data_IF_706737082534
#
_entry.id   IF_706737082534
#
_cell.length_a   1.000
_cell.length_b   1.000
_cell.length_c   1.000
_cell.angle_alpha   90.00
_cell.angle_beta   90.00
_cell.angle_gamma   90.00
#
_symmetry.space_group_name_H-M   'P 1'
#
loop_
_entity.id
_entity.type
_entity.pdbx_description
1 polymer ?
#
# COMPACT_ATOMS: atom_id res chain seq x y z
N UNK A 1 -24.77 18.39 21.32
CA UNK A 1 -26.10 17.33 21.66
C UNK A 1 -27.69 18.07 21.18
N UNK A 2 -27.99 18.84 21.13
CA UNK A 2 -29.04 19.43 20.40
C UNK A 2 -29.56 18.97 18.74
N UNK A 3 -28.54 18.89 17.73
CA UNK A 3 -28.49 18.31 16.58
C UNK A 3 -28.09 17.36 15.97
N UNK A 4 -27.19 16.10 16.66
CA UNK A 4 -26.91 14.82 16.32
C UNK A 4 -26.95 13.85 17.35
N UNK A 5 -27.82 13.92 18.18
CA UNK A 5 -27.90 12.89 19.60
C UNK A 5 -28.84 11.73 18.54
N UNK A 6 -29.75 12.06 18.35
CA UNK A 6 -30.56 10.91 17.60
C UNK A 6 -29.88 9.99 16.34
N UNK A 7 -28.80 10.99 15.58
CA UNK A 7 -27.77 10.32 14.58
C UNK A 7 -26.88 9.30 15.57
N UNK A 8 -26.60 10.13 16.46
CA UNK A 8 -25.37 9.12 17.38
C UNK A 8 -25.97 7.92 18.20
N UNK A 9 -27.42 8.05 18.76
CA UNK A 9 -28.11 6.98 19.07
C UNK A 9 -28.62 5.90 17.99
N UNK A 10 -28.94 6.09 16.52
CA UNK A 10 -29.41 5.50 15.69
C UNK A 10 -28.49 4.63 15.79
N UNK A 11 -26.91 5.08 15.57
CA UNK A 11 -25.75 4.15 15.16
C UNK A 11 -25.49 3.38 15.85
N UNK A 12 -25.85 3.42 17.42
CA UNK A 12 -25.74 2.49 18.75
C UNK A 12 -24.38 3.69 19.15
N UNK A 13 -23.70 4.81 19.04
CA UNK A 13 -22.58 5.39 19.26
C UNK A 13 -21.14 4.81 18.20
N UNK A 14 -21.17 4.12 17.37
CA UNK A 14 -20.51 3.42 17.06
C UNK A 14 -19.36 4.76 16.26
N UNK A 15 -17.80 4.66 16.40
CA UNK A 15 -17.15 5.65 16.20
C UNK A 15 -17.82 7.30 16.73
N UNK A 16 -18.30 7.06 17.66
CA UNK A 16 -19.00 8.75 18.77
C UNK A 16 -17.14 9.08 19.60
N UNK A 17 -16.98 10.15 19.04
CA UNK A 17 -15.83 10.77 19.98
C UNK A 17 -16.54 10.85 21.67
N UNK A 18 -15.98 10.66 22.27
CA UNK A 18 -16.81 10.75 23.72
C UNK A 18 -17.57 9.90 23.82
N UNK A 19 -17.86 8.62 23.71
CA UNK A 19 -18.99 8.47 23.36
C UNK A 19 -20.01 7.89 25.09
N UNK A 20 -19.33 7.22 25.56
CA UNK A 20 -19.72 7.21 26.99
C UNK A 20 -20.12 8.57 27.92
N UNK A 21 -19.07 9.34 27.66
CA UNK A 21 -19.87 10.79 28.51
C UNK A 21 -21.08 11.54 27.57
N UNK A 22 -21.03 10.94 26.42
CA UNK A 22 -22.03 11.66 25.75
C UNK A 22 -23.55 10.44 26.18
N UNK A 23 -23.44 9.31 26.16
CA UNK A 23 -24.47 8.73 26.92
C UNK A 23 -24.72 9.39 28.04
N UNK A 24 -24.24 9.04 28.84
CA UNK A 24 -24.13 9.62 30.33
C UNK A 24 -25.12 11.33 30.34
N UNK A 25 -24.68 12.13 29.82
CA UNK A 25 -25.27 12.85 29.63
C UNK A 25 -26.79 12.97 28.78
N UNK A 26 -26.55 12.17 27.44
CA UNK A 26 -28.00 12.19 27.13
C UNK A 26 -28.96 11.37 28.47
N UNK A 27 -28.20 10.78 29.19
CA UNK A 27 -29.34 9.87 29.88
C UNK A 27 -29.37 10.84 31.41
N UNK A 28 -28.66 11.46 31.40
CA UNK A 28 -28.96 12.93 32.61
C UNK A 28 -30.05 13.81 32.14
N UNK A 29 -29.50 14.21 30.83
CA UNK A 29 -30.80 15.03 30.40
C UNK A 29 -32.76 14.44 30.29
N UNK A 30 -32.68 13.65 30.12
CA UNK A 30 -34.00 12.60 29.62
C UNK A 30 -34.10 12.39 31.33
N UNK A 31 -33.66 12.12 32.34
CA UNK A 31 -33.73 11.89 33.54
C UNK A 31 -34.69 13.41 34.42
N UNK A 32 -34.35 14.49 33.99
CA UNK A 32 -35.10 15.33 34.00
C UNK A 32 -36.41 16.39 34.06
N UNK A 33 -37.02 16.22 34.78
CA UNK A 33 -38.50 16.19 34.70
C UNK A 33 -38.88 17.58 34.10
N UNK A 34 -38.02 18.71 34.36
CA UNK A 34 -38.02 20.04 34.14
C UNK A 34 -37.33 20.43 32.43
N UNK A 35 -38.42 21.45 31.57
CA UNK A 35 -37.89 21.42 30.52
C UNK A 35 -36.68 22.47 30.20
N UNK A 36 -35.52 21.62 29.52
CA UNK A 36 -34.48 22.19 29.37
C UNK A 36 -33.77 22.84 28.10
N UNK A 37 -33.53 24.01 28.22
CA UNK A 37 -33.27 24.82 27.18
C UNK A 37 -31.46 24.94 27.35
N UNK A 38 -31.13 24.69 25.61
CA UNK A 38 -29.60 25.47 25.45
C UNK A 38 -29.10 26.72 24.91
N UNK A 39 -28.61 27.73 25.34
CA UNK A 39 -28.48 29.04 24.94
C UNK A 39 -26.92 28.69 24.87
N UNK A 40 -26.39 29.52 23.28
CA UNK A 40 -24.92 29.29 23.48
C UNK A 40 -24.52 31.04 23.86
N UNK A 41 -24.40 31.62 24.94
CA UNK A 41 -23.90 32.48 25.60
C UNK A 41 -22.61 33.01 25.23
N UNK A 42 -21.86 34.17 24.65
CA UNK A 42 -20.54 34.54 23.87
C UNK A 42 -20.20 35.32 24.73
N UNK A 43 -20.72 35.92 25.50
CA UNK A 43 -20.08 37.12 26.60
C UNK A 43 -20.88 37.32 27.61
N UNK A 44 -20.69 36.44 28.62
CA UNK A 44 -21.59 37.19 30.12
C UNK A 44 -20.99 37.59 31.47
N UNK A 45 -21.16 37.60 31.94
CA UNK A 45 -20.67 37.65 33.62
C UNK A 45 -20.69 36.19 34.20
N UNK A 46 -21.81 35.57 34.03
CA UNK A 46 -21.95 34.05 34.36
C UNK A 46 -20.51 33.30 33.60
N UNK A 47 -20.71 33.32 32.11
CA UNK A 47 -19.92 32.84 31.46
C UNK A 47 -18.30 32.74 31.97
N UNK A 48 -18.03 34.07 32.41
CA UNK A 48 -16.18 34.19 32.79
C UNK A 48 -16.29 33.44 34.13
N UNK A 49 -17.07 33.29 34.62
CA UNK A 49 -16.62 32.57 35.74
C UNK A 49 -17.11 31.29 35.33
N UNK A 50 -17.77 30.66 35.11
CA UNK A 50 -17.76 29.25 34.62
C UNK A 50 -16.32 28.93 34.12
N UNK A 51 -15.73 29.65 33.06
CA UNK A 51 -14.51 29.91 32.45
C UNK A 51 -13.35 29.78 33.57
N UNK A 52 -13.58 30.71 34.50
CA UNK A 52 -12.96 30.73 35.94
C UNK A 52 -12.57 28.93 36.71
N UNK A 53 -13.91 28.89 37.07
CA UNK A 53 -13.88 27.87 37.73
C UNK A 53 -13.37 26.34 36.68
N UNK A 54 -13.99 26.19 35.70
CA UNK A 54 -12.89 25.30 34.48
C UNK A 54 -11.67 25.20 34.55
N UNK A 55 -11.23 26.61 34.90
CA UNK A 55 -9.44 26.55 34.88
C UNK A 55 -8.89 25.74 36.00
N UNK A 56 -9.64 26.19 36.84
CA UNK A 56 -9.24 25.76 38.51
C UNK A 56 -9.30 24.20 38.82
N UNK A 57 -10.33 23.94 37.96
CA UNK A 57 -10.73 22.12 37.95
C UNK A 57 -9.25 22.32 36.89
N UNK A 58 -9.11 22.26 36.21
CA UNK A 58 -8.08 21.48 34.90
C UNK A 58 -6.25 21.77 35.74
N UNK A 59 -6.63 22.70 36.85
CA UNK A 59 -4.97 23.05 37.64
C UNK A 59 -5.04 22.33 38.93
N UNK A 60 -5.98 21.11 38.91
CA UNK A 60 -6.19 20.25 40.04
C UNK A 60 -5.35 19.10 39.76
N UNK A 61 -4.63 18.75 41.19
CA UNK A 61 -3.48 17.71 40.83
C UNK A 61 -3.94 15.92 40.44
N UNK A 62 -5.52 16.15 41.02
CA UNK A 62 -6.21 14.96 41.09
C UNK A 62 -7.25 15.18 39.86
N UNK A 63 -7.41 14.50 38.92
CA UNK A 63 -9.19 14.67 37.97
C UNK A 63 -10.51 14.39 39.11
N UNK A 64 -11.26 15.16 38.70
CA UNK A 64 -12.92 15.05 39.41
C UNK A 64 -13.09 13.56 39.09
N UNK A 65 -13.74 12.74 39.48
CA UNK A 65 -14.37 11.27 39.41
C UNK A 65 -15.85 11.92 38.70
N UNK A 66 -15.72 11.33 37.66
CA UNK A 66 -17.68 12.03 37.10
C UNK A 66 -18.10 10.65 37.14
N UNK A 67 -19.28 10.38 37.69
CA UNK A 67 -20.15 9.35 37.91
C UNK A 67 -20.69 8.99 36.57
N UNK A 68 -20.45 7.95 35.38
CA UNK A 68 -20.86 7.87 33.95
C UNK A 68 -22.01 6.91 34.04
N UNK A 69 -22.51 6.45 35.10
CA UNK A 69 -23.61 5.22 35.45
C UNK A 69 -25.33 5.81 34.96
N UNK A 70 -25.34 4.98 33.55
CA UNK A 70 -26.75 5.26 33.32
C UNK A 70 -27.59 4.33 33.82
N UNK A 71 -29.03 4.48 34.35
CA UNK A 71 -30.02 4.04 34.50
C UNK A 71 -30.35 2.94 33.67
N UNK A 72 -30.42 1.91 33.70
CA UNK A 72 -30.86 0.46 32.80
C UNK A 72 -32.07 1.08 32.02
N UNK A 73 -33.28 1.90 32.36
CA UNK A 73 -34.16 2.32 31.75
C UNK A 73 -33.99 3.47 30.53
N UNK A 74 -32.37 3.66 31.07
CA UNK A 74 -32.21 4.91 29.94
C UNK A 74 -31.37 4.40 29.16
N UNK A 75 -31.00 3.54 29.39
CA UNK A 75 -29.74 2.55 28.67
C UNK A 75 -30.67 2.34 27.14
N UNK A 76 -29.94 3.05 25.93
CA UNK A 76 -29.90 2.31 24.68
C UNK A 76 -28.85 1.63 24.44
N UNK A 77 -29.41 0.60 23.61
CA UNK A 77 -28.47 -0.12 23.24
C UNK A 77 -28.40 -1.23 22.04
N UNK A 78 -26.81 -0.96 21.30
CA UNK A 78 -26.94 -1.49 19.92
C UNK A 78 -27.42 -0.32 19.29
N UNK A 79 -27.30 -0.72 17.69
CA UNK A 79 -27.75 0.31 16.86
C UNK A 79 -28.94 -0.34 16.21
N UNK A 80 -29.49 0.84 15.61
CA UNK A 80 -30.99 0.68 15.39
C UNK A 80 -30.66 0.42 13.81
N UNK A 81 -31.45 -0.90 13.54
CA UNK A 81 -31.42 -1.74 12.39
C UNK A 81 -31.59 -0.95 11.23
N UNK A 82 -33.00 -0.31 10.92
CA UNK A 82 -33.62 0.53 9.75
C UNK A 82 -32.47 1.34 9.51
N UNK A 83 -31.59 2.14 10.26
CA UNK A 83 -30.65 2.84 9.76
C UNK A 83 -29.00 2.53 9.46
N UNK A 84 -29.10 1.49 9.50
CA UNK A 84 -27.36 0.68 9.98
C UNK A 84 -27.19 0.58 8.64
N UNK A 85 -26.03 0.83 8.18
CA UNK A 85 -25.50 0.81 6.80
C UNK A 85 -24.32 -0.49 7.13
N UNK A 86 -24.29 -1.21 6.05
CA UNK A 86 -22.59 -2.13 6.03
C UNK A 86 -22.07 -1.92 6.66
N UNK A 87 -21.34 -0.02 6.23
CA UNK A 87 -20.39 0.42 6.22
C UNK A 87 -20.16 0.34 8.29
N UNK A 88 -21.38 1.19 8.92
CA UNK A 88 -21.69 1.22 10.27
C UNK A 88 -21.57 -0.31 11.00
N UNK A 89 -21.93 -1.20 10.65
CA UNK A 89 -22.05 -2.44 10.78
C UNK A 89 -20.99 -3.41 11.16
N UNK A 90 -20.05 -2.64 9.77
CA UNK A 90 -18.94 -3.35 9.68
C UNK A 90 -17.59 -2.92 10.68
N UNK A 91 -17.81 -1.23 11.15
CA UNK A 91 -16.91 -0.90 11.39
C UNK A 91 -17.65 -1.30 12.84
N UNK A 92 -18.44 -1.11 13.98
CA UNK A 92 -19.00 -1.85 14.68
C UNK A 92 -18.32 -3.00 14.91
N UNK A 93 -18.40 -4.19 14.24
CA UNK A 93 -17.75 -4.94 14.53
C UNK A 93 -16.64 -5.46 14.76
N UNK A 94 -15.44 -4.56 13.86
CA UNK A 94 -14.50 -4.67 14.11
C UNK A 94 -13.88 -3.84 15.46
N UNK A 95 -14.50 -2.52 15.73
CA UNK A 95 -13.84 -2.35 17.22
C UNK A 95 -14.40 -2.93 18.39
N UNK A 96 -15.32 -4.11 18.23
CA UNK A 96 -15.54 -5.73 19.49
C UNK A 96 -14.52 -5.91 19.22
N UNK A 97 -14.06 -6.07 18.45
CA UNK A 97 -12.98 -7.21 17.87
C UNK A 97 -11.11 -7.12 18.30
N UNK A 98 -11.04 -7.67 19.13
CA UNK A 98 -9.15 -7.21 19.49
C UNK A 98 -8.06 -7.57 18.37
N UNK A 99 -7.20 -6.43 18.50
CA UNK A 99 -6.59 -6.39 17.24
C UNK A 99 -5.47 -7.55 17.46
N UNK A 100 -5.65 -7.97 16.49
CA UNK A 100 -4.29 -9.35 16.56
C UNK A 100 -3.71 -9.00 16.26
N UNK A 101 -2.10 -9.13 17.28
CA UNK A 101 -1.18 -8.81 16.80
C UNK A 101 -0.66 -10.10 15.70
N UNK A 102 0.22 -9.80 14.79
CA UNK A 102 1.14 -10.45 13.86
C UNK A 102 2.59 -10.36 13.43
N UNK A 103 3.04 -11.08 14.59
CA UNK A 103 4.64 -10.78 14.30
C UNK A 103 5.11 -10.28 13.05
N UNK A 104 5.06 -11.07 12.30
CA UNK A 104 5.45 -11.01 10.69
C UNK A 104 5.35 -9.50 9.89
N UNK A 105 3.73 -9.34 10.67
CA UNK A 105 3.58 -7.80 10.13
C UNK A 105 4.46 -6.48 10.96
N UNK A 106 4.11 -6.62 12.42
CA UNK A 106 5.05 -6.03 13.27
C UNK A 106 6.88 -5.96 12.74
N UNK A 107 7.35 -7.12 12.41
CA UNK A 107 8.70 -7.45 11.96
C UNK A 107 9.00 -6.12 10.87
N UNK A 108 8.47 -6.63 9.71
CA UNK A 108 7.90 -6.17 8.11
C UNK A 108 7.94 -4.85 8.29
N UNK A 109 6.84 -3.98 9.36
CA UNK A 109 6.64 -2.77 9.29
C UNK A 109 7.64 -1.96 9.98
N UNK A 110 8.44 -2.39 11.24
CA UNK A 110 9.69 -2.28 11.99
C UNK A 110 10.85 -2.38 10.99
N UNK A 111 11.35 -3.02 10.09
CA UNK A 111 12.45 -2.76 9.28
C UNK A 111 12.16 -2.47 8.25
N UNK A 112 10.96 -2.07 7.63
CA UNK A 112 10.72 -0.54 6.69
C UNK A 112 10.70 0.53 7.15
N UNK A 113 10.11 0.68 8.70
CA UNK A 113 10.21 2.35 9.22
C UNK A 113 11.71 2.46 9.49
N UNK A 114 12.78 1.31 9.56
CA UNK A 114 14.32 1.61 9.81
C UNK A 114 15.21 1.96 8.62
N UNK A 115 14.45 1.39 7.56
CA UNK A 115 15.21 1.50 6.32
C UNK A 115 14.63 2.53 5.95
N UNK A 116 13.56 3.27 6.00
CA UNK A 116 12.97 4.63 5.39
C UNK A 116 13.90 5.76 6.17
N UNK A 117 14.18 5.37 7.70
CA UNK A 117 15.00 6.29 8.39
C UNK A 117 16.03 6.52 8.29
N UNK A 118 16.97 5.85 8.15
CA UNK A 118 18.53 5.58 7.51
C UNK A 118 18.32 5.64 5.87
N UNK A 119 17.72 5.23 5.18
CA UNK A 119 17.72 5.94 3.60
C UNK A 119 17.22 7.44 3.38
N UNK A 120 16.40 7.47 3.75
CA UNK A 120 15.70 8.82 3.67
C UNK A 120 15.43 9.77 4.91
N UNK A 121 16.10 9.45 5.87
CA UNK A 121 15.81 10.57 7.04
C UNK A 121 14.32 11.01 7.30
N UNK A 122 13.31 9.55 7.30
CA UNK A 122 12.07 10.54 7.58
C UNK A 122 11.57 9.22 8.35
N UNK A 123 11.19 9.44 9.80
CA UNK A 123 10.88 8.47 10.39
C UNK A 123 9.39 8.21 10.04
N UNK A 124 9.18 7.03 9.41
CA UNK A 124 7.29 7.12 9.08
C UNK A 124 6.85 6.51 9.92
N UNK A 125 5.04 6.64 10.07
CA UNK A 125 4.67 5.59 11.26
C UNK A 125 3.69 4.76 10.38
N UNK A 126 3.51 3.84 10.82
CA UNK A 126 2.79 2.29 10.28
C UNK A 126 1.96 2.95 9.43
N UNK A 127 0.85 4.09 10.01
CA UNK A 127 -0.17 4.56 8.97
C UNK A 127 0.24 4.89 7.97
N UNK A 128 1.38 5.80 7.74
CA UNK A 128 2.24 6.47 6.72
C UNK A 128 2.72 5.00 6.16
N UNK A 129 3.03 4.43 5.92
CA UNK A 129 3.61 3.02 5.27
C UNK A 129 2.68 2.52 4.77
N UNK A 130 1.24 2.41 5.38
CA UNK A 130 -0.15 1.54 4.61
C UNK A 130 -0.89 2.88 3.78
N UNK A 131 -0.54 4.00 3.95
CA UNK A 131 -0.93 4.95 2.95
C UNK A 131 -0.43 5.22 1.56
N UNK A 132 1.04 4.82 2.09
CA UNK A 132 2.23 5.26 0.85
C UNK A 132 2.02 3.72 -0.19
N UNK A 133 1.77 2.75 0.01
CA UNK A 133 1.66 1.45 -0.92
C UNK A 133 -0.14 1.62 -1.45
N UNK A 134 -0.72 2.90 -1.43
CA UNK A 134 -1.53 3.45 -1.99
C UNK A 134 -1.81 3.97 -2.98
N UNK A 135 -0.13 4.01 -3.47
CA UNK A 135 0.34 5.79 -4.06
C UNK A 135 -0.84 5.55 -5.56
N UNK A 136 -1.19 6.26 -6.53
CA UNK A 136 -1.59 6.61 -7.44
C UNK A 136 -0.60 5.88 -8.37
N UNK A 137 0.68 6.33 -8.50
CA UNK A 137 1.81 5.88 -8.97
C UNK A 137 1.55 4.04 -9.14
N UNK A 138 1.75 3.22 -7.98
CA UNK A 138 1.73 1.98 -7.79
C UNK A 138 0.29 1.37 -8.78
N UNK A 139 0.70 -0.05 -9.56
CA UNK A 139 -0.50 -0.72 -10.30
C UNK A 139 -1.36 -1.32 -9.19
N UNK A 140 -2.69 -1.55 -9.54
CA UNK A 140 -3.25 -2.31 -8.21
C UNK A 140 -2.87 -3.72 -7.74
N UNK A 141 -2.07 -4.69 -8.99
CA UNK A 141 -1.00 -5.59 -8.74
C UNK A 141 -0.48 -5.27 -7.98
N UNK A 142 0.81 -4.40 -7.88
CA UNK A 142 1.77 -4.28 -7.24
C UNK A 142 1.30 -3.35 -5.68
N UNK A 143 0.23 -3.28 -5.88
CA UNK A 143 -0.38 -2.31 -4.11
C UNK A 143 -0.59 -4.06 -3.67
N UNK A 144 -1.45 -4.83 -4.23
CA UNK A 144 -1.41 -6.06 -3.26
C UNK A 144 -0.70 -6.76 -3.07
N UNK A 145 0.46 -6.79 -3.79
CA UNK A 145 1.40 -7.30 -3.64
C UNK A 145 2.46 -7.31 -2.29
N UNK A 146 2.28 -5.63 -2.38
CA UNK A 146 3.27 -5.21 -1.10
C UNK A 146 2.41 -5.31 -0.39
N UNK A 147 1.23 -5.40 -0.17
CA UNK A 147 0.74 -5.07 0.98
C UNK A 147 0.69 -6.73 1.78
N UNK A 148 0.32 -7.76 0.91
CA UNK A 148 0.64 -8.86 1.09
C UNK A 148 2.23 -9.63 1.72
N UNK A 149 2.72 -8.55 1.07
CA UNK A 149 4.48 -8.98 1.74
C UNK A 149 4.35 -8.31 2.83
N UNK A 150 4.20 -7.02 3.19
CA UNK A 150 3.99 -7.07 4.38
C UNK A 150 3.47 -7.57 5.62
N UNK A 151 2.50 -7.89 5.31
CA UNK A 151 1.35 -8.75 6.21
C UNK A 151 2.25 -10.62 6.41
N UNK A 152 3.11 -11.12 5.35
CA UNK A 152 3.62 -12.08 5.68
C UNK A 152 2.89 -13.13 5.12
N UNK A 153 1.97 -12.86 4.20
CA UNK A 153 0.91 -13.39 3.85
C UNK A 153 1.01 -14.36 2.19
N UNK A 154 2.17 -14.59 1.62
CA UNK A 154 2.14 -15.09 0.55
C UNK A 154 2.80 -16.74 1.18
N UNK A 155 2.27 -17.49 0.30
CA UNK A 155 2.71 -18.90 0.61
C UNK A 155 3.71 -19.47 -0.11
N UNK A 156 5.02 -18.93 1.29
CA UNK A 156 6.58 -19.42 0.93
C UNK A 156 6.41 -20.06 2.07
N UNK A 157 8.14 -19.93 1.93
CA UNK A 157 9.01 -20.89 2.92
C UNK A 157 8.05 -21.38 4.63
N UNK A 158 7.48 -20.66 5.31
CA UNK A 158 7.80 -21.16 6.41
C UNK A 158 6.20 -21.53 6.14
N UNK A 159 5.28 -21.37 5.67
CA UNK A 159 3.61 -21.63 5.30
C UNK A 159 3.97 -23.15 4.73
N UNK A 160 4.97 -23.56 4.18
CA UNK A 160 5.20 -24.98 3.52
C UNK A 160 5.96 -25.86 4.23
N UNK A 161 6.62 -25.47 5.39
CA UNK A 161 7.36 -26.25 6.16
C UNK A 161 7.04 -26.95 7.16
N UNK A 162 5.50 -27.33 7.56
CA UNK A 162 4.84 -27.95 8.14
C UNK A 162 3.36 -28.49 7.50
N UNK A 163 3.32 -28.52 6.12
CA UNK A 163 2.38 -29.17 5.57
C UNK A 163 3.09 -30.28 4.91
N UNK A 164 2.75 -31.43 5.48
CA UNK A 164 3.01 -33.31 4.97
C UNK A 164 3.11 -33.44 3.59
N UNK A 165 4.23 -33.95 3.49
CA UNK A 165 4.35 -34.42 2.08
C UNK A 165 4.73 -33.08 0.86
N UNK A 166 4.72 -31.58 1.23
CA UNK A 166 4.98 -30.50 0.61
C UNK A 166 6.39 -29.35 1.04
N UNK A 167 7.15 -29.99 2.24
CA UNK A 167 7.88 -29.43 2.89
C UNK A 167 9.41 -29.27 2.24
N UNK A 168 9.36 -29.61 1.03
CA UNK A 168 10.55 -29.22 0.12
C UNK A 168 10.16 -28.01 -0.41
N UNK A 169 8.68 -27.25 -0.90
CA UNK A 169 8.53 -26.17 -1.55
C UNK A 169 9.30 -24.83 0.03
N UNK A 170 9.62 -25.13 1.68
CA UNK A 170 9.83 -24.38 1.93
C UNK A 170 11.15 -23.97 1.82
N UNK A 171 11.93 -24.35 0.33
CA UNK A 171 12.86 -24.24 0.60
C UNK A 171 12.85 -23.69 -1.12
N UNK A 172 14.53 -22.50 -1.26
CA UNK A 172 14.46 -22.34 -2.70
C UNK A 172 14.87 -23.67 -3.55
N UNK A 173 14.36 -24.01 -4.71
CA UNK A 173 14.80 -25.21 -5.34
C UNK A 173 16.32 -25.03 -6.56
N UNK A 174 16.58 -24.03 -6.23
CA UNK A 174 17.92 -23.46 -6.64
C UNK A 174 19.07 -23.31 -5.96
N UNK A 175 18.79 -22.63 -4.78
CA UNK A 175 20.20 -22.42 -3.99
C UNK A 175 20.07 -23.67 -2.66
N UNK A 176 18.75 -23.96 -2.38
CA UNK A 176 18.48 -24.83 -1.07
C UNK A 176 18.34 -23.94 0.29
N UNK A 177 18.70 -22.19 0.09
CA UNK A 177 17.89 -21.63 1.14
C UNK A 177 16.61 -21.54 1.83
N UNK A 178 16.04 -21.00 2.76
CA UNK A 178 14.43 -20.97 3.02
C UNK A 178 13.92 -20.13 2.35
N UNK A 179 13.11 -20.36 1.60
CA UNK A 179 12.23 -19.24 0.39
C UNK A 179 11.18 -17.85 1.32
N UNK A 180 12.00 -17.04 1.55
CA UNK A 180 11.66 -15.91 2.29
C UNK A 180 11.33 -15.00 1.14
N UNK A 181 10.51 -13.99 1.57
CA UNK A 181 10.29 -12.86 0.68
C UNK A 181 11.63 -12.16 0.28
N UNK A 182 12.54 -12.11 1.54
CA UNK A 182 13.64 -11.27 1.18
C UNK A 182 14.74 -12.10 0.38
N UNK A 183 14.61 -13.57 0.64
CA UNK A 183 15.05 -14.27 -0.43
C UNK A 183 15.57 -14.11 -1.60
N UNK A 184 13.89 -14.00 -2.24
CA UNK A 184 13.09 -13.97 -3.55
C UNK A 184 13.63 -12.09 -3.77
N UNK A 185 13.87 -11.45 -3.11
CA UNK A 185 14.09 -10.27 -3.50
C UNK A 185 15.98 -9.74 -3.82
N UNK A 186 15.84 -10.41 -2.92
CA UNK A 186 17.51 -9.56 -2.72
C UNK A 186 18.80 -10.75 -2.10
N UNK A 187 18.18 -12.10 -1.65
CA UNK A 187 19.32 -12.85 -1.50
C UNK A 187 19.78 -13.94 -2.52
N UNK A 188 18.64 -14.54 -3.53
CA UNK A 188 18.60 -15.40 -4.18
C UNK A 188 18.95 -15.49 -5.36
N UNK A 189 19.96 -16.36 -6.04
CA UNK A 189 21.50 -16.32 -7.04
C UNK A 189 20.74 -16.68 -8.63
N UNK A 190 19.23 -17.31 -8.39
CA UNK A 190 18.91 -17.70 -9.61
C UNK A 190 18.89 -16.29 -10.77
N UNK A 191 19.23 -16.92 -12.23
CA UNK A 191 18.72 -15.22 -12.96
C UNK A 191 17.36 -15.14 -12.98
N UNK A 192 17.20 -13.31 -12.89
CA UNK A 192 16.35 -12.60 -12.74
C UNK A 192 16.27 -11.40 -11.95
N UNK A 193 16.73 -11.95 -10.58
CA UNK A 193 16.92 -11.05 -9.56
C UNK A 193 18.10 -10.43 -9.33
N UNK A 194 19.07 -10.64 -10.10
CA UNK A 194 20.47 -9.76 -10.06
C UNK A 194 20.31 -8.67 -11.02
N UNK A 195 19.83 -9.55 -12.29
CA UNK A 195 19.79 -8.70 -13.54
C UNK A 195 18.95 -7.64 -13.36
N UNK A 196 17.28 -7.74 -12.92
CA UNK A 196 16.46 -6.96 -12.82
C UNK A 196 16.80 -5.72 -12.12
N UNK A 197 17.73 -6.00 -10.72
CA UNK A 197 18.29 -4.61 -9.85
C UNK A 197 19.12 -4.05 -10.55
N UNK A 198 19.93 -5.04 -11.52
CA UNK A 198 21.26 -4.09 -12.18
C UNK A 198 20.12 -3.28 -13.30
N UNK A 199 19.69 -3.99 -14.04
CA UNK A 199 18.73 -2.52 -15.07
C UNK A 199 17.96 -1.58 -14.22
N UNK A 200 17.15 -1.53 -13.08
CA UNK A 200 17.00 -0.34 -12.51
C UNK A 200 18.08 0.41 -11.84
N UNK A 201 19.08 0.27 -11.28
CA UNK A 201 19.98 0.74 -10.73
C UNK A 201 20.58 1.57 -12.53
N UNK A 202 20.69 0.80 -13.50
CA UNK A 202 21.17 1.45 -14.54
C UNK A 202 20.29 2.59 -15.04
N UNK A 203 18.96 2.33 -14.86
CA UNK A 203 17.92 3.50 -15.35
C UNK A 203 18.29 4.74 -14.49
N UNK A 204 18.01 4.25 -13.14
CA UNK A 204 18.00 5.89 -12.23
C UNK A 204 19.78 6.22 -12.49
N UNK A 205 20.71 5.85 -12.90
CA UNK A 205 22.31 5.97 -12.69
C UNK A 205 21.79 7.38 -13.89
N UNK A 206 21.29 6.71 -14.70
CA UNK A 206 21.43 7.98 -16.29
C UNK A 206 20.82 9.61 -15.74
N UNK A 207 20.19 9.82 -14.60
CA UNK A 207 20.16 10.90 -14.04
C UNK A 207 20.52 11.21 -12.51
N UNK A 208 20.53 10.01 -12.16
CA UNK A 208 21.15 10.77 -10.46
C UNK A 208 22.40 9.45 -10.29
N UNK A 209 23.40 10.06 -9.78
CA UNK A 209 24.45 9.60 -9.53
C UNK A 209 24.63 8.32 -8.36
N UNK A 210 23.60 8.71 -7.21
CA UNK A 210 23.45 7.68 -6.08
C UNK A 210 22.53 6.87 -5.97
N UNK A 211 22.80 5.69 -6.19
CA UNK A 211 21.91 4.52 -6.16
C UNK A 211 22.01 4.10 -4.73
N UNK A 212 20.21 4.17 -4.00
CA UNK A 212 20.27 3.67 -2.79
C UNK A 212 20.59 2.52 -2.84
N UNK A 213 21.27 2.41 -1.54
CA UNK A 213 21.37 0.63 -0.96
C UNK A 213 20.14 0.21 -1.03
N UNK A 214 19.78 -1.24 -1.48
CA UNK A 214 18.31 -1.99 -2.18
C UNK A 214 18.57 -2.82 -0.68
N UNK A 215 17.31 -2.62 0.35
CA UNK A 215 17.38 -3.65 1.39
C UNK A 215 15.55 -4.03 1.39
N UNK A 216 15.01 -5.22 2.18
CA UNK A 216 13.74 -5.64 2.17
C UNK A 216 13.02 -4.10 2.93
N UNK A 217 13.17 -3.46 3.47
CA UNK A 217 12.66 -2.46 3.89
C UNK A 217 12.19 -1.30 3.44
N UNK A 218 13.62 -0.96 2.41
CA UNK A 218 13.99 -0.05 1.57
C UNK A 218 12.88 -0.26 0.23
N UNK A 219 12.59 -1.31 -0.26
CA UNK A 219 12.11 -1.82 -1.20
C UNK A 219 10.47 -1.44 -0.90
N UNK A 220 9.90 -2.28 0.59
CA UNK A 220 8.95 -1.64 1.22
C UNK A 220 8.36 -0.19 1.37
N UNK A 221 9.24 0.30 1.81
CA UNK A 221 9.05 1.49 1.97
C UNK A 221 9.49 2.82 0.66
N UNK A 222 9.55 1.99 -0.40
CA UNK A 222 10.09 2.79 -2.01
C UNK A 222 8.92 4.01 -2.02
N UNK A 223 7.64 3.54 -1.71
CA UNK A 223 6.80 4.70 -1.87
C UNK A 223 7.01 5.80 -0.90
N UNK A 224 7.53 6.28 0.17
CA UNK A 224 8.16 7.02 0.95
C UNK A 224 9.45 7.72 0.77
N UNK A 225 10.17 7.15 -0.75
CA UNK A 225 11.13 7.46 -1.00
C UNK A 225 11.45 9.03 -1.24
N UNK A 226 12.31 9.84 -0.34
CA UNK A 226 12.76 11.29 -1.14
C UNK A 226 14.42 11.82 -1.10
N UNK A 227 14.05 12.55 -1.93
CA UNK A 227 15.80 12.95 -2.59
C UNK A 227 15.68 14.31 -2.70
N UNK A 228 16.43 15.30 -1.65
CA UNK A 228 16.35 16.68 -1.71
C UNK A 228 17.26 17.11 -2.80
N UNK A 229 16.52 17.97 -3.67
CA UNK A 229 17.17 19.13 -4.59
C UNK A 229 18.49 20.21 -4.33
N UNK A 230 19.06 20.50 -5.03
CA UNK A 230 19.72 21.32 -5.47
C UNK A 230 19.47 22.71 -4.00
N UNK A 231 18.62 23.05 -3.98
CA UNK A 231 17.85 23.90 -2.97
C UNK A 231 17.09 22.81 -1.82
N UNK A 232 17.35 22.42 -1.25
CA UNK A 232 17.25 21.29 0.18
C UNK A 232 15.91 20.84 -0.16
N UNK A 233 14.81 20.94 -1.06
CA UNK A 233 13.68 20.35 -0.98
C UNK A 233 13.56 19.35 -2.07
N UNK A 234 13.08 18.22 -1.41
CA UNK A 234 11.98 17.14 -2.19
C UNK A 234 12.02 17.24 -3.24
N UNK A 235 12.93 16.19 -4.68
CA UNK A 235 12.18 16.33 -5.45
C UNK A 235 11.59 15.31 -5.66
N UNK A 236 10.01 15.73 -6.31
CA UNK A 236 8.85 14.72 -6.06
C UNK A 236 9.15 13.89 -8.04
N UNK A 237 9.61 14.01 -9.15
CA UNK A 237 10.39 13.75 -9.69
C UNK A 237 10.93 12.46 -9.75
N UNK A 238 12.31 13.05 -9.31
CA UNK A 238 13.22 11.34 -8.82
C UNK A 238 12.13 10.78 -7.95
N UNK A 239 11.89 11.24 -6.57
CA UNK A 239 11.11 10.24 -5.65
C UNK A 239 10.04 9.16 -6.26
N UNK A 240 9.36 10.05 -7.62
CA UNK A 240 8.44 9.09 -8.36
C UNK A 240 8.93 8.05 -9.23
N UNK A 241 10.25 8.71 -9.87
CA UNK A 241 11.01 7.51 -10.74
C UNK A 241 11.21 6.52 -9.83
N UNK A 242 12.21 7.11 -8.41
CA UNK A 242 12.99 5.67 -7.57
C UNK A 242 11.34 4.50 -7.39
N UNK A 243 10.40 5.24 -7.01
CA UNK A 243 9.44 4.58 -6.61
C UNK A 243 8.97 3.68 -7.37
N UNK A 244 8.47 4.19 -9.14
CA UNK A 244 8.04 3.36 -10.18
C UNK A 244 9.01 2.04 -9.95
N UNK A 245 10.52 2.58 -10.88
CA UNK A 245 11.38 1.39 -10.73
C UNK A 245 11.69 0.34 -9.47
N UNK A 246 11.50 0.72 -8.36
CA UNK A 246 11.67 -0.34 -7.16
C UNK A 246 10.59 -1.20 -7.13
N UNK A 247 9.59 -0.51 -7.43
CA UNK A 247 7.78 -1.49 -7.27
C UNK A 247 7.75 -1.67 -8.41
N UNK A 248 7.99 -1.80 -9.52
CA UNK A 248 7.71 -2.30 -10.75
C UNK A 248 8.47 -3.57 -10.94
N UNK A 249 10.04 -3.36 -10.22
CA UNK A 249 11.10 -4.47 -10.55
C UNK A 249 10.90 -5.42 -9.65
N UNK A 250 10.85 -5.06 -8.08
CA UNK A 250 10.31 -6.12 -7.39
C UNK A 250 9.43 -7.32 -7.92
N UNK A 251 8.12 -6.36 -8.17
CA UNK A 251 7.15 -7.50 -8.39
C UNK A 251 7.36 -8.31 -10.03
N UNK A 252 8.33 -7.84 -10.74
CA UNK A 252 8.53 -8.34 -12.32
C UNK A 252 9.44 -9.83 -11.48
N UNK A 253 10.67 -9.42 -10.56
CA UNK A 253 11.11 -10.84 -9.61
C UNK A 253 9.96 -11.64 -9.07
N UNK A 254 9.38 -10.93 -8.49
CA UNK A 254 8.32 -12.47 -7.90
C UNK A 254 7.55 -12.80 -8.58
N UNK A 255 6.89 -12.15 -10.23
CA UNK A 255 5.97 -12.67 -10.96
C UNK A 255 6.98 -13.92 -11.90
N UNK A 256 8.67 -13.50 -12.04
CA UNK A 256 9.23 -14.48 -12.95
C UNK A 256 9.48 -15.74 -12.05
N UNK A 257 10.17 -15.45 -10.58
CA UNK A 257 10.02 -16.59 -9.88
C UNK A 257 9.22 -17.39 -9.87
N UNK A 258 7.51 -16.88 -10.06
CA UNK A 258 6.34 -17.67 -9.54
C UNK A 258 6.09 -18.49 -11.19
N UNK A 259 6.76 -18.01 -12.15
CA UNK A 259 6.00 -18.53 -13.24
C UNK A 259 7.18 -20.15 -13.42
N UNK A 260 8.75 -19.78 -13.04
CA UNK A 260 10.16 -20.88 -12.83
C UNK A 260 9.16 -21.90 -11.77
N UNK A 261 8.89 -21.49 -10.83
CA UNK A 261 8.46 -22.40 -9.86
C UNK A 261 7.18 -23.18 -10.49
N UNK A 262 6.36 -22.51 -10.44
CA UNK A 262 4.96 -23.17 -10.72
C UNK A 262 5.09 -23.69 -11.90
N UNK A 263 4.84 -23.21 -13.24
CA UNK A 263 4.76 -23.25 -14.59
C UNK A 263 5.69 -24.18 -15.56
N UNK A 264 7.36 -23.52 -15.13
CA UNK A 264 8.06 -23.94 -15.76
C UNK A 264 9.13 -25.25 -15.20
N UNK A 265 8.88 -25.89 -13.73
CA UNK A 265 9.44 -26.68 -13.10
C UNK A 265 10.98 -26.86 -12.61
N UNK A 266 10.81 -25.55 -12.12
CA UNK A 266 12.53 -24.68 -11.90
C UNK A 266 13.42 -24.65 -13.42
N UNK A 267 12.66 -24.43 -14.59
CA UNK A 267 13.71 -23.94 -15.67
C UNK A 267 13.88 -23.01 -15.69
N UNK A 268 14.98 -22.10 -15.58
CA UNK A 268 15.37 -20.39 -15.82
C UNK A 268 15.47 -19.90 -16.88
N UNK A 269 15.13 -18.39 -16.87
CA UNK A 269 14.68 -17.51 -17.60
C UNK A 269 15.79 -17.52 -18.14
N UNK A 270 16.01 -17.21 -19.63
CA UNK A 270 17.14 -16.05 -20.66
C UNK A 270 17.82 -15.10 -19.85
N UNK A 271 18.90 -14.07 -19.58
CA UNK A 271 19.25 -13.12 -19.18
C UNK A 271 18.68 -12.09 -20.65
N UNK A 272 18.25 -12.58 -21.54
CA UNK A 272 17.33 -11.77 -22.76
C UNK A 272 16.42 -11.39 -22.62
N UNK A 273 16.07 -13.19 -21.93
CA UNK A 273 13.91 -13.00 -21.70
C UNK A 273 13.78 -11.98 -20.45
N UNK A 274 14.77 -12.19 -19.64
CA UNK A 274 14.47 -11.16 -18.41
C UNK A 274 14.59 -9.51 -18.71
N UNK A 275 15.78 -9.20 -19.39
CA UNK A 275 16.18 -7.95 -20.05
C UNK A 275 14.73 -7.34 -20.57
N UNK A 276 14.32 -8.00 -21.74
CA UNK A 276 13.26 -7.50 -22.44
C UNK A 276 12.27 -7.49 -21.69
N UNK A 277 11.49 -8.41 -21.00
CA UNK A 277 10.43 -8.30 -19.59
C UNK A 277 10.60 -6.85 -19.03
N UNK A 278 11.68 -6.73 -18.63
CA UNK A 278 12.17 -5.70 -17.89
C UNK A 278 11.22 -4.03 -18.65
N UNK A 279 12.24 -4.04 -19.55
CA UNK A 279 12.13 -3.08 -20.87
C UNK A 279 11.32 -2.95 -20.62
N UNK A 280 10.21 -3.88 -21.46
CA UNK A 280 8.60 -4.18 -21.93
C UNK A 280 8.18 -3.43 -20.57
N UNK A 281 8.27 -3.60 -19.37
CA UNK A 281 7.62 -3.40 -18.11
C UNK A 281 7.45 -1.56 -18.49
N UNK A 282 8.97 -1.14 -17.93
CA UNK A 282 8.48 0.20 -17.44
C UNK A 282 8.43 1.00 -18.73
N UNK A 283 8.82 1.01 -20.03
CA UNK A 283 7.97 1.17 -20.98
C UNK A 283 6.43 1.18 -21.30
N UNK A 284 5.74 0.74 -20.85
CA UNK A 284 4.32 0.14 -20.10
C UNK A 284 3.83 1.22 -19.09
N UNK A 285 4.86 1.21 -18.27
CA UNK A 285 4.75 2.40 -17.10
C UNK A 285 4.78 3.83 -17.76
N UNK A 286 5.94 3.80 -18.77
CA UNK A 286 5.65 5.13 -19.05
C UNK A 286 4.77 5.71 -20.37
N UNK A 287 4.09 4.66 -20.34
CA UNK A 287 3.34 4.67 -21.82
C UNK A 287 1.70 5.31 -20.84
N UNK A 288 1.41 4.10 -19.86
CA UNK A 288 0.13 4.82 -19.19
C UNK A 288 0.90 6.10 -18.40
N UNK A 289 1.81 6.82 -17.94
CA UNK A 289 2.24 8.03 -17.63
C UNK A 289 1.15 9.03 -18.47
N UNK A 290 1.80 8.89 -19.92
CA UNK A 290 1.81 9.80 -21.31
C UNK A 290 0.29 10.05 -20.98
N UNK A 291 -0.37 8.27 -20.92
CA UNK A 291 -2.08 8.66 -21.65
C UNK A 291 -2.37 9.25 -19.94
N UNK A 292 -1.99 9.43 -18.97
CA UNK A 292 -2.68 9.95 -17.80
C UNK A 292 -2.65 11.51 -17.85
N UNK A 293 -1.61 12.09 -18.77
CA UNK A 293 -1.67 13.32 -19.23
C UNK A 293 -3.11 14.14 -19.81
N UNK A 294 -3.33 13.32 -20.45
CA UNK A 294 -4.84 13.98 -21.09
C UNK A 294 -5.66 14.15 -20.04
N UNK A 295 -6.46 15.42 -19.67
CA UNK A 295 -6.94 15.78 -18.95
C UNK A 295 -8.56 15.84 -19.84
N UNK A 296 -8.47 15.80 -20.75
CA UNK A 296 -10.11 16.27 -21.56
C UNK A 296 -10.64 14.92 -21.57
N UNK A 297 -10.01 13.44 -21.13
CA UNK A 297 -10.39 12.12 -21.03
C UNK A 297 -10.20 11.37 -20.22
N UNK A 298 -9.26 11.48 -19.01
CA UNK A 298 -9.71 11.69 -17.09
C UNK A 298 -9.84 12.70 -16.46
N UNK A 299 -10.35 14.11 -16.82
CA UNK A 299 -10.51 15.05 -15.88
C UNK A 299 -9.36 15.58 -15.20
N UNK A 300 -8.91 16.92 -14.69
CA UNK A 300 -8.17 17.55 -14.08
C UNK A 300 -7.71 16.76 -12.41
N UNK A 301 -8.79 15.73 -12.05
CA UNK A 301 -8.27 15.44 -10.87
C UNK A 301 -8.28 14.04 -10.84
N UNK A 302 -7.82 13.39 -11.78
CA UNK A 302 -7.28 11.93 -11.85
C UNK A 302 -6.33 11.97 -12.90
N UNK A 303 -6.18 12.86 -13.58
CA UNK A 303 -4.41 13.17 -14.46
C UNK A 303 -3.29 13.60 -14.03
N UNK A 304 -2.37 13.32 -14.52
CA UNK A 304 -0.53 13.05 -14.37
C UNK A 304 -0.75 14.89 -14.89
N UNK A 305 0.15 15.61 -14.24
CA UNK A 305 0.61 17.11 -14.72
C UNK A 305 1.35 16.96 -15.60
N UNK A 306 1.70 17.34 -17.23
CA UNK A 306 2.48 17.06 -18.09
C UNK A 306 3.97 17.71 -17.58
N UNK A 307 4.31 18.44 -16.93
CA UNK A 307 5.39 18.90 -16.57
C UNK A 307 5.95 17.90 -15.43
N UNK A 308 4.95 17.31 -14.27
CA UNK A 308 5.69 16.22 -13.36
C UNK A 308 6.58 14.42 -14.37
N UNK A 309 5.32 14.34 -15.33
CA UNK A 309 5.73 13.43 -16.21
C UNK A 309 7.00 13.45 -17.23
N UNK A 310 7.12 14.33 -17.42
CA UNK A 310 8.13 15.03 -18.46
C UNK A 310 9.56 15.22 -17.48
N UNK A 311 9.28 15.50 -16.48
CA UNK A 311 10.36 15.80 -15.19
C UNK A 311 10.68 14.48 -14.55
N UNK A 312 9.88 13.39 -14.67
CA UNK A 312 10.45 12.49 -14.16
C UNK A 312 10.97 11.16 -15.06
N UNK A 313 10.81 11.40 -16.25
CA UNK A 313 11.11 10.52 -17.71
C UNK A 313 12.85 11.14 -17.93
N UNK A 314 12.39 12.02 -17.71
CA UNK A 314 13.67 13.23 -18.37
C UNK A 314 15.10 12.37 -18.16
N UNK A 315 16.36 12.24 -19.10
CA UNK A 315 17.43 11.59 -19.37
C UNK A 315 17.30 10.64 -18.94
N UNK A 316 15.88 9.70 -19.26
CA UNK A 316 15.85 8.00 -19.64
C UNK A 316 15.64 7.57 -20.93
N UNK A 317 15.49 8.54 -21.61
CA UNK A 317 14.71 8.20 -23.08
C UNK A 317 15.72 7.82 -24.00
N UNK A 318 15.50 7.11 -24.62
CA UNK A 318 15.98 6.74 -26.12
C UNK A 318 16.55 8.49 -27.20
N UNK A 319 17.52 8.31 -27.14
CA UNK A 319 17.85 9.76 -28.37
C UNK A 319 17.04 11.06 -28.15
N UNK A 320 17.23 11.41 -26.55
CA UNK A 320 16.19 12.18 -25.68
C UNK A 320 16.62 13.64 -26.94
N UNK A 321 17.99 13.57 -27.18
CA UNK A 321 18.46 15.07 -27.26
C UNK A 321 17.42 15.29 -28.59
N UNK A 322 16.89 14.27 -29.38
CA UNK A 322 16.15 14.37 -30.85
C UNK A 322 15.00 14.87 -30.55
N UNK A 323 14.36 14.27 -29.37
CA UNK A 323 13.28 14.63 -28.93
C UNK A 323 12.53 16.16 -28.88
N UNK A 324 11.24 16.26 -29.41
CA UNK A 324 10.71 18.28 -29.06
C UNK A 324 10.94 18.12 -27.58
N UNK A 325 10.58 19.09 -26.61
CA UNK A 325 10.83 19.43 -25.39
C UNK A 325 9.30 18.62 -25.07
N UNK A 326 8.30 18.92 -25.49
CA UNK A 326 7.32 18.01 -25.38
C UNK A 326 6.79 17.07 -26.00
N UNK A 327 7.32 16.23 -25.53
CA UNK A 327 7.48 14.76 -26.42
C UNK A 327 6.55 13.60 -26.12
N UNK A 328 5.57 14.08 -24.85
CA UNK A 328 4.61 13.35 -24.51
C UNK A 328 3.62 12.46 -25.50
N UNK A 329 3.46 13.39 -26.95
CA UNK A 329 2.72 13.11 -28.04
C UNK A 329 3.33 11.75 -28.92
N UNK A 330 4.54 11.87 -28.77
CA UNK A 330 5.68 11.34 -29.48
C UNK A 330 5.60 9.92 -29.25
N UNK A 331 6.22 8.86 -30.00
CA UNK A 331 6.12 7.85 -29.92
C UNK A 331 7.58 7.49 -29.60
N UNK A 332 8.02 7.30 -27.86
CA UNK A 332 9.11 6.94 -27.22
C UNK A 332 9.67 5.79 -26.56
N UNK A 333 10.75 5.12 -26.58
CA UNK A 333 11.07 4.45 -25.63
C UNK A 333 12.19 4.59 -24.94
N UNK A 334 12.03 3.69 -23.18
CA UNK A 334 13.22 3.95 -22.62
C UNK A 334 14.55 3.60 -23.64
N UNK A 335 15.95 4.23 -23.32
CA UNK A 335 17.13 4.55 -23.84
C UNK A 335 17.74 3.26 -22.36
N UNK A 336 18.06 2.00 -23.67
CA UNK A 336 19.03 0.50 -22.83
C UNK A 336 20.05 0.61 -23.55
N UNK A 337 21.06 0.60 -22.35
CA UNK A 337 22.39 0.79 -22.94
C UNK A 337 23.26 -0.70 -23.34
N UNK A 338 22.02 -1.76 -23.23
CA UNK A 338 22.33 -3.09 -23.65
C UNK A 338 22.13 -3.34 -25.11
N UNK A 339 22.82 -2.79 -26.27
CA UNK A 339 23.27 -3.15 -27.22
C UNK A 339 24.24 -3.77 -27.14
N UNK A 340 24.38 -5.10 -26.90
CA UNK A 340 25.48 -5.82 -27.46
C UNK A 340 25.17 -6.27 -28.70
N UNK A 341 25.61 -5.46 -30.10
CA UNK A 341 26.54 -5.77 -31.04
C UNK A 341 25.43 -6.71 -31.59
N UNK A 342 24.23 -5.95 -32.45
CA UNK A 342 23.75 -6.26 -33.64
C UNK A 342 22.37 -5.62 -33.99
N UNK A 343 23.15 -4.32 -34.88
CA UNK A 343 22.28 -3.54 -35.89
C UNK A 343 20.85 -4.26 -36.19
N UNK A 344 19.68 -4.17 -35.55
CA UNK A 344 18.60 -4.47 -35.97
C UNK A 344 17.82 -3.40 -35.11
N UNK A 345 16.99 -2.59 -35.94
CA UNK A 345 16.18 -1.76 -35.16
C UNK A 345 14.85 -2.24 -35.11
N UNK A 346 14.96 -2.02 -33.83
CA UNK A 346 13.26 -3.13 -33.87
C UNK A 346 12.06 -1.96 -33.80
N UNK A 347 12.05 -2.12 -35.26
CA UNK A 347 10.47 -1.47 -35.67
C UNK A 347 9.08 -2.62 -34.79
N UNK A 348 8.68 -1.94 -34.04
CA UNK A 348 7.14 -2.52 -33.47
C UNK A 348 6.96 -3.43 -32.96
N UNK A 349 6.67 -3.49 -31.89
CA UNK A 349 6.81 -4.96 -30.95
C UNK A 349 5.08 -4.01 -29.82
N UNK A 350 4.40 -2.82 -30.21
CA UNK A 350 3.96 -2.32 -29.68
C UNK A 350 2.08 -3.13 -29.39
N UNK A 351 2.01 -3.99 -29.97
CA UNK A 351 0.27 -4.25 -30.52
C UNK A 351 0.10 -5.46 -30.59
N UNK A 352 0.78 -6.55 -29.59
CA UNK A 352 0.44 -8.07 -29.33
C UNK A 352 0.85 -8.89 -27.89
N UNK A 353 0.55 -8.04 -26.66
CA UNK A 353 0.43 -8.97 -25.87
C UNK A 353 0.12 -8.02 -24.40
N UNK A 354 -1.22 -8.15 -25.06
CA UNK A 354 -2.80 -7.99 -23.80
C UNK A 354 -3.94 -9.32 -24.10
N UNK A 355 -4.16 -10.09 -23.25
CA UNK A 355 -4.77 -10.72 -23.21
C UNK A 355 -4.38 -12.23 -23.48
N UNK A 356 -4.03 -13.37 -21.97
CA UNK A 356 -3.54 -14.35 -21.87
C UNK A 356 -2.58 -14.81 -21.15
N UNK A 357 -2.12 -13.94 -20.33
CA UNK A 357 -1.35 -13.98 -18.86
C UNK A 357 -2.14 -13.99 -17.49
N UNK A 358 -2.95 -15.21 -17.23
CA UNK A 358 -3.58 -15.43 -15.70
C UNK A 358 -4.84 -16.43 -16.54
N UNK A 359 -5.01 -17.48 -16.71
CA UNK A 359 -6.20 -18.62 -16.69
C UNK A 359 -7.23 -18.34 -15.58
N UNK A 360 -8.74 -18.55 -16.32
CA UNK A 360 -9.27 -17.90 -14.73
C UNK A 360 -9.58 -18.85 -13.90
N UNK A 361 -8.62 -20.03 -14.53
CA UNK A 361 -9.09 -21.75 -13.52
C UNK A 361 -8.47 -21.20 -12.34
N UNK A 362 -7.28 -20.38 -12.43
CA UNK A 362 -6.69 -20.09 -10.85
C UNK A 362 -6.82 -19.41 -10.21
N UNK A 363 -7.52 -18.05 -10.70
CA UNK A 363 -7.75 -16.95 -9.81
C UNK A 363 -8.62 -17.47 -8.29
N UNK A 364 -8.98 -19.27 -7.95
CA UNK A 364 -9.62 -19.67 -6.80
C UNK A 364 -8.01 -20.14 -6.02
N UNK A 365 -7.21 -20.17 -6.44
CA UNK A 365 -6.12 -20.90 -5.90
C UNK A 365 -5.34 -19.60 -5.10
N UNK A 366 -5.00 -18.16 -5.41
CA UNK A 366 -4.66 -16.91 -5.06
C UNK A 366 -6.17 -15.91 -4.20
N UNK A 367 -7.23 -16.28 -4.17
CA UNK A 367 -8.67 -15.34 -3.97
C UNK A 367 -9.03 -16.03 -2.44
N UNK A 368 -8.68 -17.79 -1.88
CA UNK A 368 -9.16 -17.97 -0.55
C UNK A 368 -10.56 -18.88 -0.40
N UNK A 369 -10.79 -18.94 -1.90
CA UNK A 369 -12.21 -20.07 -1.56
C UNK A 369 -11.77 -21.18 -1.22
N UNK A 370 -12.76 -21.88 -0.60
CA UNK A 370 -12.92 -23.25 -0.39
C UNK A 370 -12.48 -24.04 -1.43
N UNK A 371 -11.58 -25.74 -1.48
CA UNK A 371 -11.22 -26.32 -2.31
C UNK A 371 -12.49 -27.01 -3.01
N UNK A 372 -12.51 -26.96 -4.25
CA UNK A 372 -13.89 -28.26 -5.13
C UNK A 372 -13.39 -29.75 -4.65
N UNK A 373 -15.07 -30.31 -4.14
CA UNK A 373 -15.00 -31.88 -3.74
C UNK A 373 -14.62 -32.23 -4.42
N UNK A 374 -13.65 -32.82 -5.61
CA UNK A 374 -13.36 -33.61 -6.60
C UNK A 374 -11.82 -34.52 -6.16
N UNK A 375 -11.20 -34.06 -4.67
CA UNK A 375 -10.57 -35.00 -4.31
C UNK A 375 -11.28 -35.36 -2.91
N UNK A 376 -12.24 -35.76 -2.55
CA UNK A 376 -12.36 -36.33 -1.43
C UNK A 376 -12.95 -37.90 -2.02
N UNK A 377 -11.66 -38.84 -2.62
CA UNK A 377 -11.76 -39.91 -2.73
C UNK A 377 -10.55 -41.09 -2.68
N UNK A 378 -10.20 -40.98 -1.33
CA UNK A 378 -9.15 -42.41 -1.10
C UNK A 378 -10.18 -42.78 0.30
N UNK A 379 -10.64 -43.99 0.99
CA UNK A 379 -10.92 -44.76 0.60
C UNK A 379 -10.91 -45.55 2.41
N UNK A 380 -11.54 -46.12 2.55
CA UNK A 380 -11.63 -46.46 3.87
C UNK A 380 -10.59 -47.79 4.12
N UNK A 381 -10.05 -48.77 5.24
CA UNK A 381 -9.53 -49.83 5.44
C UNK A 381 -9.02 -49.48 6.91
#
# INVERSE_FOLDING_TARGET
>A
MSKKLEKWEDRGWIETPNAETLKALAAALREREAETKFAVVTRSEEGEEADRLARTGAEKQDADQIDLQIPDHLQLRGAKLSTLSQRTAYRGIKALKEKVHRKATDENVLSTQQAVKSLFKKAPTEKLIWKSIRSKDLSRQVRNFMWKTLHGAHRIGKFWAHIPEMEDRANCQHCGGIETMEHILLECNRPGQAEIWNLAEALWRKRFSTWPTVSFGGIMGAALATFPDANGKDSQSAARLYRIIMTESMYLIWKIRCEVVIQNNGEPKTTTEIHNRWVALINERLEIDRNLTNQMRFGKQHSLPPSLVLETWKGTLLDEDKLPPLWLREPVVLGDEAEIGNGRKSHTVADRFVRNAFPRVWSHFFSGGPWPSEFTTVGGG
#
